data_IF_707544645066
#
_entry.id   IF_707544645066
#
_cell.length_a   1.000
_cell.length_b   1.000
_cell.length_c   1.000
_cell.angle_alpha   90.00
_cell.angle_beta   90.00
_cell.angle_gamma   90.00
#
_symmetry.space_group_name_H-M   'P 1'
#
loop_
_entity.id
_entity.type
_entity.pdbx_description
1 polymer ?
#
# COMPACT_ATOMS: atom_id res chain seq x y z
N UNK A 1 10.29 6.20 -21.93
CA UNK A 1 9.15 7.36 -21.25
C UNK A 1 8.47 5.85 -20.08
N UNK A 2 7.47 4.68 -20.95
CA UNK A 2 6.78 3.47 -20.69
C UNK A 2 7.84 2.75 -19.28
N UNK A 3 9.17 2.43 -19.60
CA UNK A 3 9.80 1.76 -18.77
C UNK A 3 9.97 2.37 -17.19
N UNK A 4 9.78 3.86 -17.18
CA UNK A 4 9.64 4.51 -16.20
C UNK A 4 8.71 4.48 -15.61
N UNK A 5 7.15 4.63 -16.41
CA UNK A 5 6.22 4.47 -15.91
C UNK A 5 6.02 3.28 -15.20
N UNK A 6 6.67 1.97 -16.06
CA UNK A 6 5.99 0.82 -15.53
C UNK A 6 7.02 0.54 -13.75
N UNK A 7 8.35 0.87 -14.28
CA UNK A 7 9.08 0.85 -13.05
C UNK A 7 8.70 1.60 -11.92
N UNK A 8 8.13 2.18 -12.24
CA UNK A 8 7.06 3.79 -10.99
C UNK A 8 5.93 2.90 -10.60
N UNK A 9 4.93 1.96 -11.15
CA UNK A 9 3.83 0.90 -10.54
C UNK A 9 4.90 0.07 -9.79
N UNK A 10 5.73 -0.56 -10.17
CA UNK A 10 6.41 -1.69 -9.33
C UNK A 10 6.61 -1.10 -7.87
N UNK A 11 7.53 0.28 -7.82
CA UNK A 11 8.03 0.56 -6.64
C UNK A 11 7.27 1.31 -5.69
N UNK A 12 5.41 1.47 -6.60
CA UNK A 12 4.08 1.83 -6.01
C UNK A 12 3.80 0.67 -5.29
N UNK A 13 3.87 -0.23 -5.85
CA UNK A 13 3.09 -1.62 -5.31
C UNK A 13 4.30 -2.16 -4.45
N UNK A 14 5.38 -2.12 -4.45
CA UNK A 14 5.81 -2.41 -2.98
C UNK A 14 5.80 -1.49 -1.96
N UNK A 15 5.47 -0.49 -2.33
CA UNK A 15 5.20 0.42 -1.26
C UNK A 15 3.97 0.63 -0.50
N UNK A 16 2.69 0.07 -1.13
CA UNK A 16 1.49 -0.06 -0.98
C UNK A 16 1.70 -0.98 -0.20
N UNK A 17 2.48 -2.27 -0.71
CA UNK A 17 2.39 -3.58 -0.06
C UNK A 17 3.05 -3.48 1.20
N UNK A 18 3.93 -2.79 1.46
CA UNK A 18 4.96 -2.54 2.42
C UNK A 18 3.79 -1.43 3.68
N UNK A 19 3.26 -0.93 3.65
CA UNK A 19 2.60 0.08 3.89
C UNK A 19 1.38 -1.10 4.92
N UNK A 20 0.70 -1.60 4.13
CA UNK A 20 -0.62 -2.43 4.28
C UNK A 20 -0.49 -3.14 5.17
N UNK A 21 0.84 -3.97 5.28
CA UNK A 21 1.92 -5.16 5.98
C UNK A 21 1.78 -4.59 7.39
N UNK A 22 2.78 -3.78 7.20
CA UNK A 22 2.86 -2.77 8.39
C UNK A 22 1.49 -2.37 9.29
N UNK A 23 0.29 -1.76 8.72
CA UNK A 23 -1.10 -1.44 8.81
C UNK A 23 -1.43 -2.65 9.69
N UNK A 24 -1.25 -3.66 8.92
CA UNK A 24 -1.75 -5.23 9.25
C UNK A 24 -1.09 -5.48 10.62
N UNK A 25 0.30 -5.70 10.44
CA UNK A 25 0.93 -6.45 11.28
C UNK A 25 0.83 -5.09 12.83
N UNK A 26 0.66 -4.08 12.66
CA UNK A 26 -0.05 -3.23 13.94
C UNK A 26 -0.97 -3.58 14.70
N UNK A 27 -2.29 -3.68 13.52
CA UNK A 27 -4.08 -4.36 13.50
C UNK A 27 -3.78 -5.46 14.19
N UNK A 28 -2.79 -6.66 13.93
CA UNK A 28 -3.01 -7.70 14.34
C UNK A 28 -2.13 -8.12 15.65
N UNK A 29 -1.04 -7.26 16.21
CA UNK A 29 -0.45 -7.04 17.07
C UNK A 29 -1.49 -6.38 18.66
N UNK A 30 -2.11 -5.63 18.15
CA UNK A 30 -3.75 -5.12 18.84
C UNK A 30 -4.28 -6.22 19.65
N UNK A 31 -4.76 -6.52 18.00
CA UNK A 31 -5.93 -7.87 18.53
C UNK A 31 -5.03 -9.39 19.30
N UNK A 32 -3.87 -9.37 19.38
CA UNK A 32 -3.51 -10.39 20.59
C UNK A 32 -3.22 -9.96 21.58
N UNK A 33 -2.32 -8.54 21.78
CA UNK A 33 -2.60 -7.61 23.22
C UNK A 33 -4.11 -7.79 23.97
N UNK A 34 -4.61 -7.30 22.96
CA UNK A 34 -6.32 -7.34 23.83
C UNK A 34 -6.91 -8.97 24.28
N UNK A 35 -6.36 -9.84 23.37
CA UNK A 35 -7.14 -11.39 23.29
C UNK A 35 -6.27 -11.92 24.72
N UNK A 36 -5.04 -11.34 25.40
CA UNK A 36 -4.34 -11.84 26.50
C UNK A 36 -4.55 -11.28 27.35
N UNK A 37 -5.68 -10.92 27.59
CA UNK A 37 -6.17 -9.54 28.59
C UNK A 37 -4.88 -8.99 29.47
N UNK A 38 -3.91 -8.48 28.29
CA UNK A 38 -3.08 -7.33 28.57
C UNK A 38 -3.32 -5.90 28.92
N UNK A 39 -3.96 -5.13 29.99
CA UNK A 39 -4.38 -3.64 29.97
C UNK A 39 -3.24 -2.82 29.05
N UNK A 40 -3.56 -2.79 27.61
CA UNK A 40 -3.03 -1.50 27.09
C UNK A 40 -3.55 -0.52 27.88
N UNK A 41 -3.23 0.59 27.90
CA UNK A 41 -3.13 2.40 28.11
C UNK A 41 -3.94 2.55 26.62
N UNK A 42 -5.20 3.03 27.26
CA UNK A 42 -5.83 4.07 25.92
C UNK A 42 -5.09 4.70 25.26
N UNK A 43 -4.00 5.65 26.16
CA UNK A 43 -3.32 6.35 25.24
C UNK A 43 -2.43 5.66 23.94
N UNK A 44 -2.32 4.20 23.76
CA UNK A 44 -1.44 3.46 23.69
C UNK A 44 -2.21 2.64 22.32
N UNK A 45 -3.07 2.22 22.69
CA UNK A 45 -3.96 1.87 21.57
C UNK A 45 -4.34 3.01 20.73
N UNK A 46 -5.01 3.92 20.93
CA UNK A 46 -4.81 4.93 20.87
C UNK A 46 -3.79 5.29 19.65
N UNK A 47 -2.65 5.73 19.90
CA UNK A 47 -1.12 5.83 19.41
C UNK A 47 -1.01 5.12 18.10
N UNK A 48 -1.22 3.23 18.24
CA UNK A 48 -1.20 2.33 17.56
C UNK A 48 -2.45 2.30 15.93
N UNK A 49 -3.29 2.57 16.75
CA UNK A 49 -4.69 2.87 15.52
C UNK A 49 -4.19 4.14 14.91
N UNK A 50 -3.55 5.25 15.17
CA UNK A 50 -3.35 6.32 14.32
C UNK A 50 -2.04 5.64 13.64
N UNK A 51 -1.07 5.11 13.90
CA UNK A 51 -0.07 4.75 13.20
C UNK A 51 -0.60 4.00 11.94
N UNK A 52 -1.37 3.01 12.58
CA UNK A 52 -1.65 2.05 11.20
C UNK A 52 -2.60 2.67 10.25
N UNK A 53 -3.47 3.94 11.14
CA UNK A 53 -4.50 5.10 9.80
C UNK A 53 -3.28 5.49 9.01
N UNK A 54 -2.04 6.31 9.21
CA UNK A 54 -1.47 6.79 8.78
C UNK A 54 -0.52 6.01 7.58
N UNK A 55 -0.19 4.78 8.05
CA UNK A 55 0.21 4.05 6.64
C UNK A 55 -0.63 3.56 5.84
N UNK A 56 -1.84 3.48 5.94
CA UNK A 56 -2.77 3.35 5.09
C UNK A 56 -3.30 4.59 4.23
N UNK A 57 -3.77 5.98 4.78
CA UNK A 57 -3.53 6.78 4.13
C UNK A 57 -2.34 7.26 3.17
N UNK A 58 -1.37 6.96 3.50
CA UNK A 58 0.11 6.89 2.79
C UNK A 58 0.52 5.91 1.98
N UNK A 59 -0.73 5.03 1.92
CA UNK A 59 -0.40 3.58 0.58
C UNK A 59 -1.82 4.32 -0.74
N UNK A 60 -3.02 4.79 0.36
CA UNK A 60 -4.16 5.05 -0.79
C UNK A 60 -3.61 6.46 -1.50
N UNK A 61 -2.72 7.55 -0.92
CA UNK A 61 -2.39 8.69 -1.19
C UNK A 61 -1.67 8.62 -2.92
N UNK A 62 -0.47 7.32 -2.61
CA UNK A 62 0.76 6.62 -3.70
C UNK A 62 -0.14 6.46 -4.45
N UNK A 63 -1.28 5.81 -4.23
CA UNK A 63 -2.11 5.10 -5.32
C UNK A 63 -2.75 6.57 -7.00
N UNK A 64 -3.30 7.61 -5.45
CA UNK A 64 -3.92 8.57 -5.93
C UNK A 64 -2.99 9.41 -6.85
N UNK A 65 -1.68 9.45 -6.41
CA UNK A 65 -0.91 10.38 -6.95
C UNK A 65 -0.30 9.62 -8.23
N UNK A 66 0.07 8.30 -8.55
CA UNK A 66 0.13 7.37 -9.79
C UNK A 66 -0.95 7.65 -10.57
N UNK A 67 -2.22 7.40 -9.89
CA UNK A 67 -3.23 7.64 -11.22
C UNK A 67 -3.23 8.70 -11.51
N UNK A 68 -3.16 9.65 -10.71
CA UNK A 68 -2.82 11.20 -11.46
C UNK A 68 -1.99 11.46 -11.96
N UNK A 69 -0.78 10.78 -12.11
CA UNK A 69 0.46 10.88 -12.89
C UNK A 69 0.15 10.22 -14.48
N UNK A 70 -0.55 9.30 -14.77
CA UNK A 70 -0.54 8.40 -15.35
C UNK A 70 -1.94 9.12 -16.46
N UNK A 71 -2.88 9.94 -15.84
CA UNK A 71 -3.75 10.65 -16.37
C UNK A 71 -3.14 11.93 -17.40
N UNK A 72 -2.53 12.52 -16.10
CA UNK A 72 -1.71 13.97 -17.41
C UNK A 72 -0.85 13.41 -18.07
N UNK A 73 -0.17 12.55 -18.24
CA UNK A 73 0.51 11.49 -19.15
C UNK A 73 0.22 10.64 -20.23
N UNK A 74 -1.26 10.42 -20.17
CA UNK A 74 -2.15 9.74 -21.34
C UNK A 74 -1.58 8.31 -21.62
N UNK A 75 -0.84 8.23 -19.86
CA UNK A 75 -0.33 6.41 -20.43
C UNK A 75 -0.71 5.36 -19.36
N UNK A 76 -1.54 4.70 -19.70
CA UNK A 76 -2.22 3.49 -18.36
C UNK A 76 -1.46 2.66 -18.60
N UNK A 77 -0.89 2.04 -17.34
CA UNK A 77 -0.01 0.63 -16.38
C UNK A 77 -1.43 -0.28 -16.06
N UNK A 78 -1.40 -1.19 -16.66
CA UNK A 78 -2.01 -2.17 -16.27
C UNK A 78 -1.42 -3.53 -16.18
N UNK A 79 -1.94 -4.41 -14.82
CA UNK A 79 -1.72 -5.47 -14.52
C UNK A 79 -2.33 -6.29 -15.85
N UNK A 80 -1.19 -7.44 -16.57
CA UNK A 80 -1.87 -8.29 -17.41
C UNK A 80 -1.13 -9.43 -16.72
N UNK A 81 -2.08 -10.53 -16.12
CA UNK A 81 -1.43 -12.16 -15.99
C UNK A 81 -0.96 -12.68 -17.02
N UNK A 82 0.15 -12.65 -17.92
CA UNK A 82 0.43 -13.85 -18.70
C UNK A 82 0.79 -14.82 -18.27
N UNK A 83 0.16 -16.45 -18.95
CA UNK A 83 0.42 -17.16 -18.79
C UNK A 83 2.28 -17.42 -18.38
N UNK A 84 2.90 -17.97 -17.30
CA UNK A 84 4.06 -18.00 -17.46
C UNK A 84 4.77 -16.98 -16.65
N UNK A 85 4.11 -16.11 -16.69
CA UNK A 85 5.10 -14.81 -16.12
C UNK A 85 4.11 -13.45 -15.71
N UNK A 86 4.10 -13.23 -14.20
CA UNK A 86 2.99 -12.20 -14.02
C UNK A 86 3.89 -10.61 -14.24
N UNK A 87 4.08 -10.41 -15.48
CA UNK A 87 4.67 -9.31 -16.36
C UNK A 87 3.55 -7.90 -16.55
N UNK A 88 3.95 -6.51 -15.67
CA UNK A 88 3.30 -5.52 -16.16
C UNK A 88 3.31 -5.16 -17.71
N UNK A 89 2.40 -4.60 -17.95
CA UNK A 89 2.37 -4.10 -19.16
C UNK A 89 1.60 -2.46 -19.08
N UNK A 90 2.86 -1.78 -20.14
CA UNK A 90 1.84 -0.34 -20.56
C UNK A 90 0.99 -0.48 -21.72
N UNK A 91 -0.36 0.00 -21.70
CA UNK A 91 -1.17 -0.18 -22.72
C UNK A 91 -1.56 1.60 -22.95
N UNK A 92 -1.53 1.72 -24.49
CA UNK A 92 -1.66 3.12 -24.62
C UNK A 92 -2.99 3.31 -25.37
#
# INVERSE_FOLDING_TARGET
>A
MTTSMINKALDLEDKVSANMKKASAILQAMRTLHSEDCRMNDAITGNLLWAASDLIDEAVQAEDDFLNEQREKDLWVSYQQVPGSAQLKAVK
#
